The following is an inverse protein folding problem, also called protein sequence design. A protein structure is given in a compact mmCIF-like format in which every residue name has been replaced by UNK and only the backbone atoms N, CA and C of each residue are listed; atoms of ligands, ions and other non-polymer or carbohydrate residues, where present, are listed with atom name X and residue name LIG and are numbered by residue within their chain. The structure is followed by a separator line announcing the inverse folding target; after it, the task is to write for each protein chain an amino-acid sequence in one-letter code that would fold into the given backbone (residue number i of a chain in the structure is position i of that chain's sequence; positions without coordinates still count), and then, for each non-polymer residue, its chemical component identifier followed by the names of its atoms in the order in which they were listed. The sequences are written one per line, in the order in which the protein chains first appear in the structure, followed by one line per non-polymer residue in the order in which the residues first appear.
data_IF_970929699786
#
_entry.id   IF_970929699786
#
_cell.length_a   1.000
_cell.length_b   1.000
_cell.length_c   1.000
_cell.angle_alpha   90.00
_cell.angle_beta   90.00
_cell.angle_gamma   90.00
#
_symmetry.space_group_name_H-M   'P 1'
#
loop_
_entity.id
_entity.type
_entity.pdbx_description
1 polymer ?
#
# COMPACT_ATOMS: atom_id res chain seq x y z
N UNK A 1 6.46 13.53 6.60
CA UNK A 1 5.12 12.73 6.66
C UNK A 1 4.97 13.02 5.80
N UNK A 2 3.97 12.05 4.77
CA UNK A 2 3.09 12.21 3.60
C UNK A 2 2.50 13.54 3.63
N UNK A 3 1.96 14.38 4.06
CA UNK A 3 1.59 15.22 4.25
C UNK A 3 1.81 16.85 3.88
N UNK A 4 3.18 17.36 4.69
CA UNK A 4 3.91 17.91 3.90
C UNK A 4 4.74 18.17 2.76
N UNK A 5 5.26 16.60 2.32
CA UNK A 5 5.89 16.33 1.32
C UNK A 5 4.49 16.20 -0.11
N UNK A 6 3.83 16.15 0.89
CA UNK A 6 2.27 16.32 -0.85
C UNK A 6 2.20 17.71 -1.20
N UNK A 7 2.52 18.55 0.44
CA UNK A 7 2.00 20.13 0.23
C UNK A 7 3.19 20.20 -0.92
N UNK A 8 4.36 20.01 -0.69
CA UNK A 8 5.75 20.10 -1.36
C UNK A 8 5.23 20.10 -2.73
N UNK A 9 4.84 18.72 -2.93
CA UNK A 9 5.00 18.42 -4.34
C UNK A 9 3.72 19.22 -5.11
N UNK A 10 2.78 19.69 -4.47
CA UNK A 10 1.17 20.46 -5.14
C UNK A 10 1.63 21.81 -5.35
N UNK A 11 2.46 22.17 -4.48
CA UNK A 11 3.18 23.50 -4.32
C UNK A 11 3.98 23.94 -5.73
N UNK A 12 4.57 22.83 -6.06
CA UNK A 12 6.13 22.81 -7.06
C UNK A 12 7.60 23.00 -6.23
N UNK A 13 7.50 22.96 -4.59
CA UNK A 13 8.50 22.80 -4.48
C UNK A 13 9.92 21.71 -4.66
N UNK A 14 8.99 20.39 -4.58
CA UNK A 14 9.47 19.22 -5.33
C UNK A 14 8.92 18.72 -6.35
N UNK A 15 9.93 17.90 -7.11
CA UNK A 15 9.33 17.80 -9.10
C UNK A 15 8.80 16.37 -8.87
N UNK A 16 9.43 15.83 -7.73
CA UNK A 16 8.52 14.33 -7.88
C UNK A 16 8.05 13.98 -6.50
N UNK A 17 7.21 12.86 -6.48
CA UNK A 17 6.86 12.57 -5.55
C UNK A 17 6.40 11.12 -5.43
N UNK A 18 7.09 10.19 -4.48
CA UNK A 18 6.29 8.55 -4.79
C UNK A 18 5.60 8.26 -2.78
N UNK A 19 4.72 8.46 -3.03
CA UNK A 19 3.67 8.31 -1.79
C UNK A 19 2.50 7.07 -1.94
N UNK A 20 2.00 6.95 -1.49
CA UNK A 20 0.29 5.84 -1.29
C UNK A 20 -0.62 6.65 -2.03
N UNK A 21 -1.28 5.91 -2.72
CA UNK A 21 -2.21 6.67 -3.61
C UNK A 21 -3.41 7.43 -3.07
N UNK A 22 -4.49 6.57 -1.86
CA UNK A 22 -4.95 7.03 -0.92
C UNK A 22 -4.94 8.50 -0.79
N UNK A 23 -4.18 9.03 -0.43
CA UNK A 23 -3.19 10.67 -0.03
C UNK A 23 -3.19 11.17 -1.18
N UNK A 24 -2.79 10.39 -2.37
CA UNK A 24 -2.43 11.09 -3.61
C UNK A 24 -3.66 11.69 -4.52
N UNK A 25 -4.42 10.45 -4.53
CA UNK A 25 -5.76 10.33 -5.44
C UNK A 25 -6.78 11.79 -5.45
N UNK A 26 -6.74 12.34 -4.55
CA UNK A 26 -7.75 13.41 -4.70
C UNK A 26 -7.10 14.93 -5.56
N UNK A 27 -5.84 14.80 -5.08
CA UNK A 27 -5.44 15.77 -6.27
C UNK A 27 -4.81 14.83 -7.44
N UNK A 28 -4.40 14.11 -7.94
CA UNK A 28 -4.84 13.38 -9.54
C UNK A 28 -6.13 13.54 -10.05
N UNK A 29 -7.28 13.06 -9.55
CA UNK A 29 -8.33 13.78 -9.70
C UNK A 29 -8.49 14.97 -9.91
N UNK A 30 -8.38 15.89 -9.67
CA UNK A 30 -8.22 17.36 -9.27
C UNK A 30 -7.56 17.94 -10.34
N UNK A 31 -6.65 17.33 -10.82
CA UNK A 31 -5.21 17.45 -11.94
C UNK A 31 -4.22 18.65 -11.42
N UNK A 32 -4.24 18.40 -9.82
CA UNK A 32 -2.91 19.10 -9.05
C UNK A 32 -1.33 18.33 -9.65
N UNK A 33 -1.92 17.29 -9.42
CA UNK A 33 -0.49 15.92 -9.32
C UNK A 33 -0.91 15.19 -10.99
N UNK A 34 0.29 14.84 -11.80
CA UNK A 34 0.03 14.14 -12.97
C UNK A 34 1.04 12.14 -12.20
N UNK A 35 -0.13 11.08 -12.31
CA UNK A 35 0.29 9.77 -11.99
C UNK A 35 1.03 9.75 -13.32
N UNK A 36 2.88 9.29 -12.63
CA UNK A 36 3.16 8.87 -13.56
C UNK A 36 3.49 7.12 -13.73
N UNK A 37 3.61 6.58 -12.78
CA UNK A 37 3.12 4.67 -12.72
C UNK A 37 3.20 4.43 -11.36
N UNK A 38 2.21 2.96 -11.62
CA UNK A 38 1.77 2.98 -9.85
C UNK A 38 3.05 1.21 -9.67
N UNK A 39 3.07 1.27 -8.29
CA UNK A 39 3.87 -0.06 -7.85
C UNK A 39 3.29 -0.82 -7.21
N UNK A 40 1.90 -1.25 -8.32
CA UNK A 40 1.08 -2.40 -8.26
C UNK A 40 1.63 -3.40 -9.30
N UNK A 41 0.91 -4.70 -9.10
CA UNK A 41 1.08 -6.15 -9.88
C UNK A 41 0.31 -5.72 -11.19
N UNK A 42 -0.68 -5.05 -11.41
CA UNK A 42 -1.45 -4.98 -12.07
C UNK A 42 -1.62 -2.89 -12.56
N UNK A 43 -2.29 -2.70 -13.90
CA UNK A 43 -2.93 -1.42 -13.71
C UNK A 43 -3.94 -1.30 -12.66
N UNK A 44 -4.05 0.10 -11.96
CA UNK A 44 -5.39 0.42 -10.84
C UNK A 44 -6.45 1.06 -11.53
N UNK A 45 -7.81 -0.01 -11.26
CA UNK A 45 -9.09 0.57 -11.72
C UNK A 45 -9.40 2.11 -12.04
N UNK A 46 -8.84 3.04 -10.27
CA UNK A 46 -8.76 3.96 -10.34
C UNK A 46 -8.04 4.79 -11.48
N UNK A 47 -6.81 4.18 -12.17
CA UNK A 47 -5.94 4.93 -12.69
C UNK A 47 -5.80 3.91 -14.27
N UNK A 48 -6.53 3.84 -15.24
CA UNK A 48 -6.67 2.32 -16.05
C UNK A 48 -5.14 3.02 -16.82
N UNK A 49 -5.46 4.29 -17.14
CA UNK A 49 -3.69 4.79 -18.35
C UNK A 49 -2.76 4.94 -17.96
N UNK A 50 -2.26 4.79 -16.67
CA UNK A 50 -1.22 4.80 -15.46
C UNK A 50 -0.18 3.28 -15.81
N UNK A 51 1.03 3.24 -16.60
CA UNK A 51 1.50 2.37 -16.18
C UNK A 51 1.72 1.54 -14.74
N UNK A 52 2.11 0.58 -14.72
CA UNK A 52 2.81 -0.76 -13.45
C UNK A 52 4.81 -0.22 -13.79
N UNK A 53 5.24 -0.16 -12.38
CA UNK A 53 6.37 -0.41 -12.77
C UNK A 53 7.42 -1.41 -13.37
N UNK A 54 6.25 -2.94 -13.48
CA UNK A 54 7.09 -3.58 -14.28
C UNK A 54 7.06 -3.31 -15.84
N UNK A 55 5.55 -2.75 -16.10
CA UNK A 55 5.70 -1.88 -17.33
C UNK A 55 6.76 -1.09 -18.23
N UNK A 56 6.89 -0.09 -17.55
CA UNK A 56 8.04 0.89 -17.86
C UNK A 56 9.58 -0.07 -17.45
N UNK A 57 10.06 -1.06 -17.35
CA UNK A 57 11.06 -1.83 -16.91
C UNK A 57 11.69 -2.19 -15.72
N UNK A 58 10.68 -1.78 -14.92
CA UNK A 58 11.34 -2.16 -13.44
C UNK A 58 10.63 -2.96 -12.23
N UNK A 59 10.69 -4.43 -13.25
CA UNK A 59 9.59 -5.48 -12.71
C UNK A 59 9.94 -5.93 -11.27
N UNK A 60 11.09 -5.62 -10.38
CA UNK A 60 11.62 -5.66 -9.25
C UNK A 60 11.10 -4.64 -7.88
N UNK A 61 10.31 -3.84 -8.27
CA UNK A 61 10.02 -2.57 -7.76
C UNK A 61 8.08 -3.03 -7.54
N UNK A 62 7.92 -4.06 -7.44
CA UNK A 62 6.25 -4.10 -7.01
C UNK A 62 6.01 -3.79 -5.62
N UNK A 63 6.36 -3.12 -4.95
CA UNK A 63 6.27 -2.61 -3.42
C UNK A 63 4.54 -1.91 -3.30
N UNK A 64 3.38 -2.12 -2.83
CA UNK A 64 2.22 -1.92 -2.72
C UNK A 64 2.49 -1.72 -0.94
N UNK A 65 2.19 -0.48 -0.34
CA UNK A 65 1.86 -0.58 1.22
C UNK A 65 0.65 -1.03 1.13
N UNK A 66 0.55 -2.06 2.28
CA UNK A 66 -0.24 -2.93 2.83
C UNK A 66 -1.19 -2.00 4.56
N UNK A 67 -2.62 -2.86 4.53
CA UNK A 67 -2.47 -2.05 5.66
C UNK A 67 -3.11 -3.55 6.53
N UNK A 68 -2.86 -4.29 7.32
CA UNK A 68 -3.70 -5.19 8.35
C UNK A 68 -3.86 -5.00 9.98
N UNK A 69 -4.42 -5.85 10.38
CA UNK A 69 -4.76 -5.54 11.82
C UNK A 69 -4.00 -6.70 11.99
N UNK A 70 -2.68 -6.33 13.68
CA UNK A 70 -1.99 -6.94 14.05
C UNK A 70 -2.24 -7.09 15.60
N UNK A 71 -2.09 -7.83 16.74
CA UNK A 71 -2.33 -7.87 17.85
C UNK A 71 -1.19 -8.20 18.62
N UNK A 72 -0.79 -8.47 20.18
CA UNK A 72 -0.01 -8.25 20.60
C UNK A 72 0.79 -9.90 20.50
N UNK A 73 1.71 -10.33 21.01
CA UNK A 73 2.39 -11.45 20.63
C UNK A 73 2.23 -12.17 21.62
N UNK A 74 1.69 -13.62 20.93
CA UNK A 74 0.81 -14.47 22.25
C UNK A 74 -0.38 -14.36 22.55
N UNK A 75 -0.90 -13.63 21.71
CA UNK A 75 -2.63 -13.78 21.14
C UNK A 75 -3.14 -15.17 21.36
N UNK A 76 -4.04 -15.59 22.15
CA UNK A 76 -4.91 -17.04 21.68
C UNK A 76 -5.40 -16.91 20.07
N UNK A 77 -4.72 -18.06 19.97
CA UNK A 77 -5.33 -18.71 18.08
C UNK A 77 -6.65 -18.09 17.95
N UNK A 78 -7.45 -18.60 18.59
CA UNK A 78 -8.97 -18.46 18.72
C UNK A 78 -9.83 -16.69 19.04
N UNK A 79 -8.82 -16.28 19.42
CA UNK A 79 -8.94 -14.70 19.06
C UNK A 79 -8.82 -14.10 17.96
N UNK A 80 -7.47 -14.89 17.17
CA UNK A 80 -7.11 -14.55 15.96
C UNK A 80 -8.05 -14.75 14.69
N UNK A 81 -8.12 -15.98 14.89
CA UNK A 81 -9.12 -16.53 14.03
C UNK A 81 -10.81 -15.95 14.41
N UNK A 82 -11.10 -15.51 15.31
CA UNK A 82 -12.46 -15.01 15.58
C UNK A 82 -12.21 -13.66 14.88
N UNK A 83 -11.41 -12.53 15.18
CA UNK A 83 -10.84 -11.31 14.37
C UNK A 83 -10.71 -11.34 13.15
N UNK A 84 -9.99 -12.29 12.51
CA UNK A 84 -9.75 -12.32 11.07
C UNK A 84 -11.75 -12.69 10.36
N UNK A 85 -11.72 -13.40 10.76
CA UNK A 85 -13.75 -13.70 10.65
C UNK A 85 -14.55 -12.82 10.70
N UNK A 86 -13.96 -11.75 11.68
CA UNK A 86 -14.74 -10.67 11.65
C UNK A 86 -14.40 -9.55 10.70
N UNK A 87 -13.29 -9.34 10.35
CA UNK A 87 -13.15 -8.51 9.13
C UNK A 87 -13.49 -9.03 7.78
N UNK A 88 -13.41 -10.74 7.47
CA UNK A 88 -13.68 -11.43 6.66
C UNK A 88 -15.01 -10.72 6.29
N UNK A 89 -16.07 -10.66 7.22
CA UNK A 89 -17.47 -10.73 7.02
C UNK A 89 -17.85 -9.11 6.50
N UNK A 90 -16.87 -7.56 7.20
CA UNK A 90 -16.43 -6.99 7.30
C UNK A 90 -16.59 -6.37 6.13
N UNK A 91 -15.57 -6.69 5.51
CA UNK A 91 -15.03 -6.88 3.81
C UNK A 91 -15.71 -7.20 2.74
N UNK A 92 -16.82 -8.30 3.22
CA UNK A 92 -17.92 -8.70 2.39
C UNK A 92 -19.19 -7.71 2.11
N UNK A 93 -19.48 -6.75 3.07
CA UNK A 93 -20.38 -5.62 3.09
C UNK A 93 -19.72 -4.54 1.81
N UNK A 94 -20.72 -4.53 0.86
CA UNK A 94 -20.64 -4.06 -1.03
C UNK A 94 -20.06 -2.25 -0.31
N UNK A 95 -20.80 -1.71 0.78
CA UNK A 95 -20.47 -0.58 0.96
C UNK A 95 -19.29 -0.54 1.39
N UNK A 96 -18.67 -1.05 2.59
CA UNK A 96 -17.62 -1.08 2.91
C UNK A 96 -16.12 -1.44 1.77
N UNK A 97 -16.44 -2.11 0.67
CA UNK A 97 -15.89 -2.25 -0.38
C UNK A 97 -15.55 -1.35 -1.14
N UNK A 98 -16.68 -0.82 -1.45
CA UNK A 98 -16.81 0.27 -2.39
C UNK A 98 -15.86 1.69 -1.90
N UNK A 99 -16.04 1.95 -0.71
CA UNK A 99 -15.09 2.86 0.14
C UNK A 99 -13.95 2.51 0.25
N UNK A 100 -13.18 1.53 0.05
CA UNK A 100 -11.96 1.26 0.29
C UNK A 100 -11.39 1.09 -1.08
N UNK A 101 -11.99 0.50 -1.96
CA UNK A 101 -11.85 0.35 -3.62
C UNK A 101 -12.10 1.85 -4.30
N UNK A 102 -12.89 2.44 -3.91
CA UNK A 102 -12.83 4.07 -4.56
C UNK A 102 -11.38 5.17 -3.49
N UNK A 103 -10.58 4.47 -2.84
CA UNK A 103 -8.92 5.11 -2.27
C UNK A 103 -8.04 4.56 -3.31
N UNK A 104 -8.90 3.83 -4.21
CA UNK A 104 -7.74 2.95 -5.16
C UNK A 104 -6.59 1.58 -4.58
N UNK A 105 -7.03 1.28 -3.45
CA UNK A 105 -6.77 0.47 -2.47
C UNK A 105 -7.49 -1.06 -2.59
N UNK A 106 -6.33 -2.16 -2.76
CA UNK A 106 -6.96 -3.54 -3.30
C UNK A 106 -6.90 -4.33 -1.76
N UNK A 107 -8.33 -4.79 -2.24
CA UNK A 107 -8.89 -5.79 -1.02
C UNK A 107 -8.23 -7.19 -1.46
N UNK A 108 -7.21 -7.67 -0.34
CA UNK A 108 -6.48 -9.21 -0.21
C UNK A 108 -7.46 -9.89 0.85
N UNK A 109 -7.90 -9.79 2.02
CA UNK A 109 -8.51 -10.70 3.08
C UNK A 109 -7.96 -11.60 3.05
N UNK A 110 -6.50 -11.76 3.50
CA UNK A 110 -5.31 -12.77 3.84
C UNK A 110 -5.81 -13.64 5.16
N UNK A 111 -5.71 -15.05 4.99
CA UNK A 111 -5.51 -15.52 6.20
C UNK A 111 -4.22 -15.02 7.47
N UNK A 112 -4.15 -15.22 8.82
CA UNK A 112 -3.15 -15.04 9.57
C UNK A 112 -2.10 -15.21 9.00
N UNK A 113 -1.82 -16.24 8.55
CA UNK A 113 -0.73 -17.27 8.48
C UNK A 113 -0.25 -16.66 7.16
N UNK A 114 -0.86 -16.17 6.32
CA UNK A 114 -0.50 -15.41 4.68
C UNK A 114 0.19 -14.20 5.20
N UNK A 115 -0.91 -13.39 6.13
CA UNK A 115 -0.06 -12.29 6.24
C UNK A 115 1.22 -11.99 7.23
N UNK A 116 1.50 -13.60 7.84
CA UNK A 116 2.62 -13.76 8.44
C UNK A 116 3.72 -13.54 7.39
N UNK A 117 3.51 -14.78 6.66
CA UNK A 117 4.72 -15.03 5.66
C UNK A 117 4.92 -13.36 4.59
N UNK A 118 3.60 -12.43 4.27
CA UNK A 118 3.58 -11.71 3.49
C UNK A 118 4.53 -10.74 4.50
N UNK A 119 4.71 -10.73 5.91
CA UNK A 119 5.31 -9.47 6.93
C UNK A 119 7.22 -10.22 6.85
N UNK A 120 7.26 -11.87 7.04
CA UNK A 120 8.66 -12.04 6.77
C UNK A 120 9.18 -11.48 5.88
N UNK A 121 8.34 -12.08 4.17
CA UNK A 121 9.53 -11.90 3.66
C UNK A 121 9.39 -10.30 2.81
N UNK A 122 8.82 -9.44 3.27
CA UNK A 122 9.09 -8.14 3.37
C UNK A 122 10.02 -7.64 4.01
N UNK A 123 10.49 -7.74 5.56
CA UNK A 123 10.89 -7.70 6.13
C UNK A 123 12.39 -8.11 5.98
N UNK A 124 12.76 -9.23 5.38
CA UNK A 124 13.72 -9.57 4.79
C UNK A 124 14.43 -9.24 3.77
N UNK A 125 13.57 -8.40 2.54
CA UNK A 125 13.72 -7.55 1.46
C UNK A 125 14.32 -6.00 2.05
N UNK A 126 13.65 -5.70 2.91
CA UNK A 126 13.61 -4.33 3.34
C UNK A 126 15.21 -4.64 4.15
N UNK A 127 15.55 -5.30 4.92
CA UNK A 127 16.97 -5.68 5.57
C UNK A 127 18.17 -5.86 4.94
N UNK A 128 17.93 -6.59 3.63
CA UNK A 128 18.92 -6.33 2.28
C UNK A 128 19.01 -4.96 2.48
N UNK A 129 17.98 -4.43 1.87
CA UNK A 129 18.05 -2.74 1.48
C UNK A 129 18.91 -2.11 2.50
N UNK A 130 18.62 -2.42 3.82
CA UNK A 130 18.68 -1.44 4.82
C UNK A 130 20.62 -2.20 4.98
N UNK A 131 20.83 -3.09 5.35
CA UNK A 131 22.12 -3.69 4.93
C UNK A 131 23.09 -3.12 4.07
N UNK A 132 23.07 -2.89 2.61
CA UNK A 132 23.48 -2.94 1.71
C UNK A 132 23.94 -1.67 1.49
N UNK A 133 22.49 -0.52 1.83
CA UNK A 133 22.90 1.07 1.56
C UNK A 133 23.57 1.37 2.66
N UNK A 134 23.46 0.68 3.95
CA UNK A 134 23.72 1.17 5.28
C UNK A 134 22.89 2.01 5.61
N UNK A 135 21.82 2.32 5.78
CA UNK A 135 20.68 2.96 6.09
C UNK A 135 20.80 3.09 7.88
N UNK A 136 20.38 4.69 8.15
CA UNK A 136 20.52 4.54 10.01
C UNK A 136 19.38 5.03 9.95
N UNK A 137 18.47 5.23 11.01
CA UNK A 137 17.96 5.97 11.57
C UNK A 137 17.90 7.39 12.75
N UNK A 138 18.63 7.98 12.20
CA UNK A 138 18.39 9.35 12.76
C UNK A 138 17.24 10.21 13.92
#
# INVERSE_FOLDING_TARGET
GSGPALNDAVAGQIPLLFDNLPSTLPFIQTQRLTPLVVAAPQRLAVLPDVPTLAEVGAPGVNRMAYYGVIGPKGMPKEIVDKVNKAVHKVLQDPAVRKRIEDTGSLIVASTPEKFAEEIKAEYTAYKEVVDKQKLTMD
#
